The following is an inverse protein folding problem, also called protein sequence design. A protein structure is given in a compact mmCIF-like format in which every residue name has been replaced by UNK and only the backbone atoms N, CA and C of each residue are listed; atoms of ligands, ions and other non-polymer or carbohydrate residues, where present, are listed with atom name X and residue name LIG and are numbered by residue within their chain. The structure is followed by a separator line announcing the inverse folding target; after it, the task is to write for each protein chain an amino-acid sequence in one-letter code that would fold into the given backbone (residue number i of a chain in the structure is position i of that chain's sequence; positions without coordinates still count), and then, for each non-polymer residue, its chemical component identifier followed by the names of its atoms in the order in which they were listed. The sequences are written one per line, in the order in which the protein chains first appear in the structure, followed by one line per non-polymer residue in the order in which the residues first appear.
data_IF_788181454570
#
_entry.id   IF_788181454570
#
_cell.length_a   1.000
_cell.length_b   1.000
_cell.length_c   1.000
_cell.angle_alpha   90.00
_cell.angle_beta   90.00
_cell.angle_gamma   90.00
#
_symmetry.space_group_name_H-M   'P 1'
#
loop_
_entity.id
_entity.type
_entity.pdbx_description
1 polymer ?
#
# COMPACT_ATOMS: atom_id res chain seq x y z
N UNK A 1 14.02 0.40 -4.76
CA UNK A 1 14.64 -0.47 -4.28
C UNK A 1 13.23 -1.27 -2.93
N UNK A 2 13.14 -2.25 -3.11
CA UNK A 2 12.08 -3.23 -2.40
C UNK A 2 13.17 -4.37 -1.02
N UNK A 3 12.94 -3.93 0.17
CA UNK A 3 14.26 -4.07 0.67
C UNK A 3 13.04 -5.40 2.22
N UNK A 4 13.74 -6.59 2.02
CA UNK A 4 12.63 -7.60 2.85
C UNK A 4 13.38 -8.86 3.08
N UNK A 5 12.85 -9.72 4.17
CA UNK A 5 13.20 -11.15 4.23
C UNK A 5 13.03 -11.96 2.74
N UNK A 6 11.94 -11.73 2.26
CA UNK A 6 10.93 -12.73 1.27
C UNK A 6 10.83 -14.26 1.74
N UNK A 7 10.36 -14.66 2.97
CA UNK A 7 9.97 -15.51 3.39
C UNK A 7 9.08 -16.00 3.63
N UNK A 8 7.73 -16.61 2.34
CA UNK A 8 8.50 -16.29 1.26
C UNK A 8 8.51 -14.97 0.34
N UNK A 9 9.24 -15.11 -0.76
CA UNK A 9 8.06 -13.71 -1.48
C UNK A 9 7.24 -14.46 -1.95
N UNK A 10 6.02 -13.16 -2.35
CA UNK A 10 4.74 -13.26 -2.88
C UNK A 10 3.95 -12.13 -3.80
N UNK A 11 3.16 -12.39 -4.26
CA UNK A 11 2.10 -11.52 -5.21
C UNK A 11 1.84 -9.75 -4.78
N UNK A 12 1.91 -10.01 -3.16
CA UNK A 12 2.25 -8.68 -2.32
C UNK A 12 3.44 -7.98 -2.79
N UNK A 13 4.83 -8.75 -3.31
CA UNK A 13 5.80 -7.97 -3.41
C UNK A 13 5.73 -7.44 -4.66
N UNK A 14 5.47 -8.29 -5.81
CA UNK A 14 5.24 -8.02 -7.28
C UNK A 14 4.21 -7.19 -7.81
N UNK A 15 3.28 -6.72 -6.67
CA UNK A 15 2.11 -5.98 -7.01
C UNK A 15 2.65 -4.25 -6.44
N UNK A 16 3.47 -3.97 -5.01
CA UNK A 16 3.75 -3.28 -5.13
C UNK A 16 5.47 -2.91 -5.79
N UNK A 17 5.67 -3.62 -6.32
CA UNK A 17 7.41 -3.41 -7.26
C UNK A 17 6.24 -3.08 -8.96
N UNK A 18 5.18 -3.52 -9.41
CA UNK A 18 4.49 -3.05 -10.32
C UNK A 18 3.86 -2.02 -10.54
N UNK A 19 3.11 -1.42 -9.46
CA UNK A 19 2.96 0.23 -8.48
C UNK A 19 3.93 1.00 -8.65
N UNK A 20 5.03 0.31 -8.50
CA UNK A 20 6.12 1.73 -8.33
C UNK A 20 6.82 2.18 -9.48
N UNK A 21 6.50 0.67 -10.39
CA UNK A 21 7.60 1.14 -11.91
C UNK A 21 6.30 1.97 -12.32
N UNK A 22 4.65 1.63 -12.24
CA UNK A 22 4.00 3.15 -12.92
C UNK A 22 3.98 4.34 -12.76
N UNK A 23 3.75 4.03 -11.10
CA UNK A 23 3.18 5.25 -10.19
C UNK A 23 4.48 6.85 -10.37
N UNK A 24 5.56 5.86 -10.20
CA UNK A 24 7.16 6.70 -9.67
C UNK A 24 7.79 6.79 -11.22
N UNK A 25 7.39 6.35 -12.23
CA UNK A 25 8.48 5.88 -13.64
C UNK A 25 9.31 5.70 -13.71
N UNK A 26 9.82 4.62 -12.90
CA UNK A 26 10.87 4.03 -12.56
C UNK A 26 11.50 2.83 -13.64
N UNK A 27 12.51 3.39 -13.59
CA UNK A 27 13.37 2.09 -15.04
C UNK A 27 13.48 0.59 -14.13
N UNK A 28 13.81 0.49 -13.00
CA UNK A 28 14.14 -0.84 -12.47
C UNK A 28 13.18 -0.83 -10.76
N UNK A 29 13.22 -2.26 -10.52
CA UNK A 29 12.88 -2.46 -9.48
C UNK A 29 13.64 -3.42 -8.63
N UNK A 30 14.86 -3.22 -7.48
CA UNK A 30 15.98 -4.17 -6.90
C UNK A 30 15.19 -4.68 -5.85
N UNK A 31 14.85 -5.76 -5.64
CA UNK A 31 14.69 -6.70 -4.65
C UNK A 31 15.93 -6.95 -3.67
N UNK A 32 15.80 -6.32 -2.43
CA UNK A 32 17.27 -6.65 -1.32
C UNK A 32 16.82 -8.23 -0.59
N UNK A 33 17.09 -9.09 -1.09
CA UNK A 33 16.61 -10.30 0.40
C UNK A 33 17.94 -10.21 1.04
N UNK A 34 17.11 -9.48 2.35
CA UNK A 34 17.83 -9.84 3.56
C UNK A 34 18.53 -11.09 4.13
N UNK A 35 19.79 -11.24 4.23
CA UNK A 35 20.40 -12.31 4.68
C UNK A 35 19.81 -12.98 6.60
N UNK A 36 19.34 -11.98 7.53
CA UNK A 36 18.63 -11.79 8.37
C UNK A 36 18.41 -10.50 8.62
N UNK A 37 16.79 -10.41 9.00
CA UNK A 37 16.27 -9.09 9.55
C UNK A 37 16.26 -9.04 11.24
N UNK A 38 17.38 -8.21 11.45
CA UNK A 38 17.73 -8.51 12.99
C UNK A 38 16.44 -8.36 13.99
N UNK A 39 15.37 -7.84 13.72
CA UNK A 39 13.81 -7.70 14.40
C UNK A 39 12.93 -9.30 13.70
N UNK A 40 13.55 -10.26 13.37
CA UNK A 40 12.47 -10.85 12.81
C UNK A 40 13.11 -12.27 13.93
N UNK A 41 12.57 -12.92 14.24
CA UNK A 41 12.87 -14.32 15.03
C UNK A 41 13.71 -15.43 13.96
N UNK A 42 14.31 -15.95 14.08
CA UNK A 42 15.50 -16.79 13.03
C UNK A 42 14.20 -18.17 12.87
N UNK A 43 13.71 -18.64 13.69
CA UNK A 43 12.84 -19.85 14.07
C UNK A 43 11.67 -19.05 12.96
N UNK A 44 11.68 -20.61 12.03
CA UNK A 44 10.89 -20.55 10.94
C UNK A 44 11.42 -19.62 10.00
N UNK A 45 12.16 -19.44 9.75
CA UNK A 45 12.82 -18.47 8.67
C UNK A 45 13.87 -19.35 7.71
N UNK A 46 13.25 -19.51 6.43
CA UNK A 46 13.74 -20.39 5.41
C UNK A 46 15.20 -20.11 4.90
N UNK A 47 16.13 -20.98 5.20
CA UNK A 47 17.31 -20.83 4.59
C UNK A 47 17.78 -19.72 3.43
N UNK A 48 18.64 -18.64 3.31
CA UNK A 48 18.74 -17.59 2.53
C UNK A 48 18.89 -17.93 0.85
N UNK A 49 19.39 -19.08 0.78
CA UNK A 49 19.55 -19.04 -0.64
C UNK A 49 18.12 -19.65 -1.44
N UNK A 50 16.95 -20.67 -0.59
CA UNK A 50 15.68 -20.89 -0.61
C UNK A 50 15.35 -19.82 -0.92
N UNK A 51 14.98 -18.72 0.18
CA UNK A 51 14.28 -17.41 0.05
C UNK A 51 14.36 -16.60 -1.36
N UNK A 52 16.14 -16.18 -1.50
CA UNK A 52 16.44 -15.82 -2.85
C UNK A 52 15.94 -16.40 -4.24
N UNK A 53 16.30 -17.84 -4.31
CA UNK A 53 15.92 -18.39 -5.00
C UNK A 53 14.26 -18.48 -5.54
N UNK A 54 13.20 -18.72 -4.01
CA UNK A 54 12.04 -17.95 -4.26
C UNK A 54 11.39 -16.73 -4.85
N UNK A 55 12.32 -15.86 -4.69
CA UNK A 55 12.23 -14.22 -5.14
C UNK A 55 12.05 -14.14 -6.58
N UNK A 56 13.45 -14.92 -6.83
CA UNK A 56 13.67 -14.93 -8.23
C UNK A 56 12.56 -15.47 -9.21
N UNK A 57 12.38 -16.40 -8.47
CA UNK A 57 10.69 -17.53 -9.43
C UNK A 57 9.74 -16.52 -9.31
N UNK A 58 9.07 -15.43 -8.24
CA UNK A 58 8.36 -14.70 -8.44
C UNK A 58 8.95 -13.33 -9.78
N UNK A 59 9.72 -12.98 -9.77
CA UNK A 59 10.19 -11.96 -10.34
C UNK A 59 10.56 -12.22 -11.77
N UNK A 60 10.84 -13.28 -12.23
CA UNK A 60 10.85 -13.92 -13.77
C UNK A 60 9.71 -12.83 -14.57
N UNK A 61 8.13 -13.11 -13.83
CA UNK A 61 7.48 -12.19 -14.40
C UNK A 61 7.37 -10.74 -14.88
N UNK A 62 8.05 -10.32 -14.36
CA UNK A 62 8.54 -8.63 -15.30
C UNK A 62 10.22 -8.56 -14.96
N UNK A 63 10.51 -8.60 -16.06
CA UNK A 63 12.39 -7.80 -16.71
C UNK A 63 12.79 -7.03 -15.55
N UNK A 64 11.64 -6.17 -15.50
CA UNK A 64 12.37 -4.90 -14.80
C UNK A 64 12.73 -4.63 -13.34
N UNK A 65 12.16 -6.19 -12.91
CA UNK A 65 12.32 -6.68 -11.04
C UNK A 65 13.45 -7.10 -10.97
N UNK A 66 14.82 -6.82 -10.44
CA UNK A 66 15.82 -7.41 -10.19
C UNK A 66 15.90 -8.08 -8.92
N UNK A 67 16.63 -9.14 -8.81
CA UNK A 67 16.28 -10.03 -7.16
C UNK A 67 17.91 -9.77 -7.07
N UNK A 68 18.28 -9.12 -6.00
CA UNK A 68 19.98 -9.28 -5.56
C UNK A 68 19.66 -9.73 -3.89
N UNK A 69 21.33 -10.09 -4.37
CA UNK A 69 21.86 -10.67 -2.57
C UNK A 69 23.04 -9.10 -1.95
N UNK A 70 22.85 -8.26 -2.43
CA UNK A 70 24.07 -7.85 -2.83
C UNK A 70 23.71 -7.14 -1.14
N UNK A 71 23.10 -7.10 -0.15
CA UNK A 71 23.13 -6.88 0.93
C UNK A 71 24.39 -7.79 2.14
N UNK A 72 24.22 -9.11 1.44
CA UNK A 72 25.13 -10.09 1.70
C UNK A 72 26.39 -9.74 1.52
N UNK A 73 26.68 -9.11 0.25
CA UNK A 73 28.13 -8.65 0.16
C UNK A 73 28.69 -7.52 -0.09
N UNK A 74 27.34 -6.48 0.63
CA UNK A 74 27.77 -5.24 1.12
C UNK A 74 28.67 -5.58 2.38
N UNK A 75 29.89 -5.22 2.88
CA UNK A 75 30.52 -5.08 4.21
C UNK A 75 30.07 -4.16 5.07
N UNK A 76 29.16 -3.24 4.61
CA UNK A 76 28.05 -1.94 5.68
C UNK A 76 27.89 -3.37 6.75
N UNK A 77 27.02 -2.95 7.39
CA UNK A 77 26.21 -3.33 8.94
C UNK A 77 24.73 -4.05 8.40
N UNK A 78 24.26 -4.92 9.16
CA UNK A 78 23.05 -5.65 9.07
C UNK A 78 21.32 -4.60 9.03
N UNK A 79 21.80 -3.22 9.06
CA UNK A 79 20.96 -2.11 8.73
C UNK A 79 20.89 -1.97 7.47
N UNK A 80 19.31 -1.11 7.50
CA UNK A 80 19.34 -0.71 6.33
C UNK A 80 19.69 1.05 5.91
N UNK A 81 19.64 1.34 7.00
CA UNK A 81 20.66 2.67 7.12
C UNK A 81 22.24 2.88 6.84
N UNK A 82 22.54 1.85 7.24
CA UNK A 82 24.19 1.59 6.20
C UNK A 82 24.33 0.80 4.92
N UNK A 83 23.55 0.29 4.64
CA UNK A 83 23.04 -0.67 2.90
C UNK A 83 22.57 0.71 2.33
N UNK A 84 22.19 1.61 2.64
CA UNK A 84 20.68 2.08 2.04
C UNK A 84 22.50 3.33 1.70
N UNK A 85 23.46 4.04 2.21
CA UNK A 85 24.58 5.10 2.36
C UNK A 85 25.78 3.87 1.36
N UNK A 86 25.85 2.50 1.81
CA UNK A 86 26.89 1.83 0.94
C UNK A 86 26.28 1.47 -0.89
N UNK A 87 25.03 1.50 -1.08
CA UNK A 87 24.73 1.50 -2.20
C UNK A 87 24.67 2.81 -3.05
N UNK A 88 24.25 3.97 -2.37
CA UNK A 88 24.48 5.19 -3.13
C UNK A 88 25.95 5.42 -3.43
N UNK A 89 26.94 5.17 -2.31
CA UNK A 89 28.51 5.60 -2.56
C UNK A 89 28.89 4.32 -4.10
N UNK A 90 28.29 3.24 -3.78
CA UNK A 90 28.60 1.80 -5.01
C UNK A 90 28.22 2.56 -6.21
N UNK A 91 26.70 3.23 -6.51
CA UNK A 91 26.21 3.44 -7.47
C UNK A 91 25.98 5.10 -7.74
N UNK A 92 26.31 6.16 -7.70
CA UNK A 92 26.62 7.75 -7.90
C UNK A 92 25.71 8.00 -8.43
N UNK A 93 25.60 7.32 -9.49
CA UNK A 93 25.16 7.89 -11.15
C UNK A 93 23.35 7.19 -10.79
N UNK A 94 23.06 6.42 -10.27
CA UNK A 94 21.60 6.01 -10.07
C UNK A 94 20.71 6.72 -8.87
N UNK A 95 19.57 7.21 -8.93
CA UNK A 95 18.66 7.33 -8.44
C UNK A 95 18.03 6.65 -7.98
N UNK A 96 17.71 6.58 -5.87
CA UNK A 96 17.57 5.45 -5.94
C UNK A 96 15.73 5.53 -5.03
N UNK A 97 15.34 4.83 -5.15
CA UNK A 97 14.03 5.07 -4.17
C UNK A 97 13.44 4.06 -2.95
N UNK A 98 13.44 4.48 -1.63
CA UNK A 98 13.17 3.15 -0.66
C UNK A 98 11.82 2.99 -0.93
N UNK A 99 11.51 1.40 -1.67
CA UNK A 99 9.49 1.23 -1.38
C UNK A 99 9.21 0.68 -0.30
N UNK A 100 8.46 0.71 0.40
CA UNK A 100 7.90 0.08 1.63
C UNK A 100 6.44 -0.12 1.88
N UNK A 101 5.75 -1.34 2.82
CA UNK A 101 4.50 -1.22 3.12
C UNK A 101 4.34 -0.35 3.90
N UNK A 102 2.86 -0.12 4.48
CA UNK A 102 2.21 1.39 5.51
C UNK A 102 2.77 0.25 7.03
N UNK A 103 2.85 -0.79 7.12
CA UNK A 103 3.16 -1.44 8.04
C UNK A 103 4.71 -1.54 8.63
N UNK A 104 5.68 -1.37 7.42
CA UNK A 104 7.02 -1.05 7.89
C UNK A 104 7.13 0.80 8.06
N UNK A 105 6.26 1.36 7.78
CA UNK A 105 6.04 2.89 8.40
C UNK A 105 5.54 2.89 9.98
N UNK A 106 4.92 1.72 9.64
CA UNK A 106 4.25 1.87 11.44
C UNK A 106 5.72 1.77 12.11
N UNK A 107 6.20 0.47 11.58
CA UNK A 107 7.75 -0.40 12.49
C UNK A 107 9.16 0.44 12.10
N UNK A 108 9.41 1.23 11.56
CA UNK A 108 10.50 2.22 11.20
C UNK A 108 10.81 3.09 12.22
N UNK A 109 10.21 3.57 13.33
CA UNK A 109 10.70 4.02 14.72
C UNK A 109 11.55 3.13 15.40
N UNK A 110 11.04 1.77 15.55
CA UNK A 110 12.47 0.23 15.96
C UNK A 110 13.46 0.23 15.04
N UNK A 111 13.83 0.62 13.58
CA UNK A 111 14.35 0.53 13.56
C UNK A 111 16.18 1.15 13.60
N UNK A 112 17.41 0.52 13.48
CA UNK A 112 18.32 1.60 13.86
C UNK A 112 18.87 3.07 13.16
N UNK A 113 18.79 3.61 13.44
CA UNK A 113 19.43 4.23 12.72
C UNK A 113 18.33 5.22 11.22
N UNK A 114 17.16 4.91 12.08
CA UNK A 114 15.57 5.23 11.14
C UNK A 114 15.67 6.81 10.21
N UNK A 115 15.83 7.43 11.12
CA UNK A 115 15.35 8.56 10.88
C UNK A 115 16.72 8.97 9.75
N UNK A 116 18.29 8.69 9.43
CA UNK A 116 19.23 8.03 8.37
C UNK A 116 18.50 7.88 7.11
N UNK A 117 17.37 6.89 7.12
CA UNK A 117 16.84 6.20 5.74
C UNK A 117 16.19 7.47 5.31
N UNK A 118 14.94 7.69 5.91
CA UNK A 118 14.81 9.18 5.44
C UNK A 118 15.46 10.50 4.60
N UNK A 119 16.32 10.58 4.99
CA UNK A 119 17.51 11.62 4.89
C UNK A 119 18.67 11.41 3.81
N UNK A 120 18.63 9.59 3.49
CA UNK A 120 19.35 9.01 2.64
C UNK A 120 18.72 8.87 1.21
N UNK A 121 17.45 8.72 1.00
CA UNK A 121 17.14 8.29 -0.15
C UNK A 121 15.53 8.95 -0.11
N UNK A 122 15.15 9.07 -1.21
CA UNK A 122 13.34 9.08 -0.89
C UNK A 122 12.67 8.20 -0.79
N UNK A 123 11.37 7.88 -0.20
CA UNK A 123 10.31 6.88 0.05
C UNK A 123 9.10 7.12 -0.24
N UNK A 124 8.93 5.74 -1.34
CA UNK A 124 7.46 5.38 -1.31
C UNK A 124 6.60 4.52 -0.45
N UNK A 125 6.05 4.80 0.18
CA UNK A 125 5.07 3.88 1.43
C UNK A 125 4.14 3.53 0.51
N UNK A 126 3.40 2.45 0.30
CA UNK A 126 2.00 1.44 -0.29
C UNK A 126 1.55 1.15 1.04
N UNK A 127 0.18 1.60 0.78
CA UNK A 127 -1.09 1.17 1.55
C UNK A 127 -0.93 -0.73 1.79
N UNK A 128 -1.14 -0.56 3.36
CA UNK A 128 -1.63 -2.18 3.31
C UNK A 128 -2.82 -2.25 4.49
N UNK A 129 -3.73 -3.28 4.05
CA UNK A 129 -5.29 -3.72 4.51
C UNK A 129 -4.54 -3.58 6.54
N UNK A 130 -5.53 -2.89 7.45
CA UNK A 130 -5.48 -2.45 8.48
C UNK A 130 -4.10 -1.12 9.21
N UNK A 131 -3.09 -1.32 8.15
CA UNK A 131 -2.54 -0.12 8.87
C UNK A 131 -2.45 1.36 7.93
N UNK A 132 -3.38 1.49 7.23
CA UNK A 132 -2.92 3.14 6.70
C UNK A 132 -3.26 4.76 7.47
N UNK A 133 -4.11 4.34 8.72
CA UNK A 133 -4.41 4.94 9.96
C UNK A 133 -3.15 5.12 10.81
N UNK A 134 -2.85 4.11 11.17
CA UNK A 134 -1.64 4.00 11.91
C UNK A 134 -0.20 4.05 11.39
N UNK A 135 -0.30 4.17 10.00
CA UNK A 135 1.38 4.46 9.26
C UNK A 135 1.15 6.22 9.11
N UNK A 136 -0.11 6.24 8.79
CA UNK A 136 0.34 8.35 8.62
C UNK A 136 0.02 8.77 10.07
N UNK A 137 -0.78 8.27 10.81
CA UNK A 137 -0.38 8.59 12.53
C UNK A 137 0.73 8.52 13.34
N UNK A 138 1.53 7.84 12.43
CA UNK A 138 2.73 7.08 13.29
C UNK A 138 4.14 8.52 13.50
N UNK A 139 4.50 8.12 14.59
CA UNK A 139 5.78 8.80 14.69
C UNK A 139 6.65 9.10 13.49
N UNK A 140 7.06 8.24 12.45
CA UNK A 140 7.61 8.35 11.36
C UNK A 140 7.00 9.39 10.82
N UNK A 141 5.68 9.33 10.01
CA UNK A 141 5.23 10.03 9.27
C UNK A 141 4.76 11.51 9.94
N UNK A 142 4.51 11.70 11.88
CA UNK A 142 4.49 13.11 11.81
C UNK A 142 6.10 13.60 11.90
N UNK A 143 7.10 12.82 12.16
CA UNK A 143 8.55 14.00 11.58
C UNK A 143 9.12 14.05 10.38
N UNK A 144 8.83 13.22 9.90
CA UNK A 144 9.22 13.72 8.54
C UNK A 144 7.67 14.44 7.86
N UNK A 145 6.31 14.87 8.03
CA UNK A 145 5.20 15.57 7.69
C UNK A 145 5.19 16.75 6.88
N UNK A 146 6.84 17.51 7.06
CA UNK A 146 6.74 18.85 5.47
C UNK A 146 7.36 17.94 4.76
N UNK A 147 7.98 16.75 4.81
CA UNK A 147 8.55 16.49 3.45
C UNK A 147 7.67 15.47 2.51
N UNK A 148 6.35 14.90 3.20
CA UNK A 148 5.74 14.06 2.64
C UNK A 148 4.66 15.13 1.08
N UNK A 149 5.89 14.49 -0.02
CA UNK A 149 5.43 14.88 -1.16
C UNK A 149 3.42 14.65 -1.71
N UNK A 150 3.09 15.96 -2.34
CA UNK A 150 1.74 15.57 -2.77
C UNK A 150 1.57 14.35 -4.06
N UNK A 151 0.64 13.97 -4.49
CA UNK A 151 0.21 12.73 -5.17
C UNK A 151 0.82 13.53 -6.84
N UNK A 152 0.08 14.99 -7.03
CA UNK A 152 0.94 15.42 -8.23
C UNK A 152 2.35 15.83 -8.79
N UNK A 153 3.07 15.36 -7.36
CA UNK A 153 4.13 15.44 -7.94
C UNK A 153 5.13 13.66 -7.63
N UNK A 154 4.47 13.33 -7.59
CA UNK A 154 4.85 11.51 -7.16
C UNK A 154 5.78 10.81 -7.99
N UNK A 155 5.51 10.99 -9.26
CA UNK A 155 6.49 10.96 -10.32
C UNK A 155 8.04 11.50 -10.33
N UNK A 156 8.11 12.88 -9.87
CA UNK A 156 8.93 13.13 -9.56
C UNK A 156 9.99 12.69 -8.38
N UNK A 157 9.51 12.18 -7.60
CA UNK A 157 9.86 11.67 -6.56
C UNK A 157 11.40 10.82 -6.68
N UNK A 158 11.80 10.21 -7.55
CA UNK A 158 13.13 9.78 -7.87
C UNK A 158 14.35 10.84 -7.84
N UNK A 159 13.66 12.18 -8.62
CA UNK A 159 14.57 13.28 -8.80
C UNK A 159 14.50 13.79 -7.66
N UNK A 160 13.64 14.00 -6.59
CA UNK A 160 14.34 15.07 -5.35
C UNK A 160 14.62 14.71 -4.15
N UNK A 161 15.31 15.66 -3.81
CA UNK A 161 16.72 15.68 -2.75
C UNK A 161 15.99 15.43 -1.39
N UNK A 162 16.32 13.99 -0.81
CA UNK A 162 15.93 13.51 0.61
C UNK A 162 15.68 14.59 1.73
N UNK A 163 15.05 14.93 2.49
CA UNK A 163 14.00 14.10 2.74
C UNK A 163 13.06 14.28 1.80
N UNK A 164 12.38 13.14 1.62
CA UNK A 164 10.94 13.16 0.59
C UNK A 164 10.53 12.21 0.67
N UNK A 165 9.24 11.88 0.81
CA UNK A 165 8.33 10.86 0.67
C UNK A 165 7.00 11.06 0.21
N UNK A 166 6.13 9.93 -0.25
CA UNK A 166 5.10 9.91 -0.16
C UNK A 166 4.25 8.68 -0.13
N UNK A 167 2.79 8.73 0.12
CA UNK A 167 2.08 7.40 0.95
C UNK A 167 1.20 7.41 -0.57
N UNK A 168 1.18 5.93 -0.96
CA UNK A 168 0.03 5.70 -2.21
C UNK A 168 -1.03 4.96 -1.35
N UNK A 169 -1.98 5.20 -1.38
CA UNK A 169 -3.21 4.67 -1.09
C UNK A 169 -3.94 3.58 -2.41
N UNK A 170 -3.13 2.56 -1.86
CA UNK A 170 -3.41 2.02 -3.46
C UNK A 170 -4.71 0.43 -2.54
N UNK A 171 -5.13 -0.32 -3.95
CA UNK A 171 -5.99 -1.48 -4.01
C UNK A 171 -5.24 -2.43 -3.11
N UNK A 172 -5.82 -2.64 -1.58
CA UNK A 172 -5.33 -3.53 -1.00
C UNK A 172 -5.45 -4.97 -0.99
N UNK A 173 -4.18 -6.02 -1.46
CA UNK A 173 -3.60 -6.80 -1.58
C UNK A 173 -3.46 -7.77 -0.09
N UNK A 174 -4.64 -8.39 0.03
CA UNK A 174 -4.48 -9.21 1.54
C UNK A 174 -3.17 -10.21 1.12
N UNK A 175 -2.44 -10.49 0.64
CA UNK A 175 -1.87 -11.35 0.66
C UNK A 175 -0.38 -11.38 1.30
N UNK A 176 -0.20 -12.00 2.55
CA UNK A 176 1.21 -11.66 3.48
C UNK A 176 1.39 -12.79 3.55
N UNK A 177 3.08 -12.74 3.60
CA UNK A 177 3.68 -13.85 4.01
C UNK A 177 3.18 -14.68 5.24
N UNK A 178 2.86 -13.79 6.20
CA UNK A 178 2.01 -14.69 7.52
C UNK A 178 1.18 -15.59 6.57
N UNK A 179 0.11 -14.95 6.49
CA UNK A 179 -1.33 -15.45 5.86
C UNK A 179 -0.89 -16.50 4.87
N UNK A 180 -0.01 -16.72 3.96
CA UNK A 180 0.84 -17.65 3.18
C UNK A 180 1.32 -18.98 3.78
N UNK A 181 1.97 -18.63 5.16
CA UNK A 181 2.60 -19.59 5.94
C UNK A 181 1.35 -19.86 6.71
N UNK A 182 0.55 -19.30 7.27
CA UNK A 182 -0.53 -20.44 8.29
C UNK A 182 -1.14 -21.51 7.28
N UNK A 183 -1.73 -20.59 6.38
CA UNK A 183 -2.31 -21.66 5.15
C UNK A 183 -1.28 -23.12 4.57
N UNK A 184 -0.18 -22.90 4.58
CA UNK A 184 0.61 -23.76 4.47
C UNK A 184 0.87 -24.86 5.50
N UNK A 185 0.62 -24.33 6.55
CA UNK A 185 0.93 -25.46 7.74
C UNK A 185 0.02 -26.42 8.31
N UNK A 186 -1.32 -25.55 7.55
CA UNK A 186 -2.45 -26.41 7.38
C UNK A 186 -2.85 -27.08 6.55
N UNK A 187 -2.09 -27.55 5.81
CA UNK A 187 -1.99 -28.93 4.48
C UNK A 187 -1.36 -29.60 4.88
N UNK A 188 -1.82 -30.77 5.59
CA UNK A 188 -0.80 -32.25 6.14
C UNK A 188 -0.10 -32.50 4.39
N UNK A 189 1.03 -32.61 4.69
CA UNK A 189 2.43 -33.01 4.27
C UNK A 189 1.77 -34.31 2.90
N UNK A 190 1.21 -35.27 3.06
CA UNK A 190 -0.07 -36.17 2.70
C UNK A 190 -0.22 -36.15 1.18
N UNK A 191 -0.82 -34.85 0.66
CA UNK A 191 -2.00 -34.78 -0.26
C UNK A 191 -1.33 -34.02 -1.42
N UNK A 192 0.45 -33.69 -1.27
CA UNK A 192 1.30 -32.91 -2.53
C UNK A 192 1.72 -34.09 -3.48
N UNK A 193 1.82 -35.77 -3.70
CA UNK A 193 2.39 -36.61 -4.37
C UNK A 193 1.18 -37.07 -5.48
N UNK A 194 0.17 -36.83 -5.20
CA UNK A 194 -0.81 -37.37 -6.73
C UNK A 194 -1.67 -36.11 -6.98
N UNK A 195 -1.51 -35.97 -8.25
CA UNK A 195 -2.58 -35.25 -9.26
C UNK A 195 -1.94 -33.95 -10.15
N UNK A 196 -1.11 -34.35 -11.31
CA UNK A 196 -1.08 -33.29 -12.56
C UNK A 196 -2.65 -33.38 -12.33
N UNK A 197 -2.93 -31.90 -12.77
CA UNK A 197 -4.39 -31.64 -13.44
C UNK A 197 -3.85 -31.16 -15.15
N UNK A 198 -5.22 -32.07 -15.46
CA UNK A 198 -5.33 -32.07 -16.76
C UNK A 198 -5.59 -30.19 -17.63
N UNK A 199 -5.10 -29.74 -18.48
CA UNK A 199 -5.38 -28.30 -18.95
C UNK A 199 -7.05 -28.13 -19.45
N UNK A 200 -8.16 -29.01 -19.38
CA UNK A 200 -9.28 -28.52 -19.25
C UNK A 200 -9.93 -28.24 -17.86
N UNK A 201 -9.49 -28.50 -16.98
CA UNK A 201 -9.69 -28.15 -15.14
C UNK A 201 -9.47 -26.72 -15.05
N UNK A 202 -8.28 -25.83 -15.63
CA UNK A 202 -8.32 -24.50 -15.85
C UNK A 202 -9.26 -23.39 -16.12
N UNK A 203 -9.84 -23.96 -17.21
CA UNK A 203 -10.66 -23.26 -17.73
C UNK A 203 -11.58 -23.03 -17.01
N UNK A 204 -12.15 -23.69 -16.18
CA UNK A 204 -13.57 -23.86 -15.05
C UNK A 204 -13.52 -23.25 -13.89
N UNK A 205 -12.46 -23.11 -13.61
CA UNK A 205 -11.97 -22.03 -12.54
C UNK A 205 -11.59 -20.58 -12.71
N UNK A 206 -11.48 -19.73 -13.76
CA UNK A 206 -11.98 -18.36 -14.14
C UNK A 206 -13.40 -17.78 -13.53
N UNK A 207 -13.39 -17.26 -12.73
CA UNK A 207 -14.66 -16.55 -12.82
C UNK A 207 -15.47 -15.93 -13.86
N UNK A 208 -16.50 -16.68 -14.12
CA UNK A 208 -17.38 -16.04 -15.05
C UNK A 208 -17.73 -14.58 -15.01
N UNK A 209 -17.72 -13.71 -16.03
CA UNK A 209 -18.03 -12.41 -15.95
C UNK A 209 -19.74 -12.46 -15.79
N UNK A 210 -20.14 -11.63 -14.15
CA UNK A 210 -21.17 -11.51 -13.84
C UNK A 210 -21.77 -11.03 -14.69
N UNK A 211 -23.33 -11.13 -15.31
CA UNK A 211 -24.20 -10.58 -15.62
C UNK A 211 -24.22 -9.09 -15.29
N UNK A 212 -24.37 -7.96 -15.92
CA UNK A 212 -24.37 -6.86 -15.42
C UNK A 212 -26.05 -6.56 -15.34
N UNK A 213 -26.47 -6.31 -14.09
CA UNK A 213 -27.59 -5.73 -13.76
C UNK A 213 -27.62 -4.71 -13.46
N UNK A 214 -28.04 -3.36 -13.55
CA UNK A 214 -27.82 -1.93 -13.55
C UNK A 214 -27.93 -2.01 -11.90
N UNK A 215 -27.08 -2.31 -11.14
CA UNK A 215 -26.88 -1.86 -9.93
C UNK A 215 -27.12 -0.26 -9.73
N UNK A 216 -27.63 0.22 -8.74
CA UNK A 216 -27.72 1.38 -7.80
C UNK A 216 -25.98 2.11 -7.55
N UNK A 217 -25.19 2.87 -8.62
CA UNK A 217 -23.98 2.79 -8.13
C UNK A 217 -23.34 3.02 -6.82
N UNK A 218 -22.40 2.53 -6.53
CA UNK A 218 -22.04 1.66 -5.08
C UNK A 218 -21.59 3.93 -4.44
N UNK A 219 -21.14 4.82 -5.43
CA UNK A 219 -21.14 6.01 -5.00
C UNK A 219 -22.47 6.56 -4.73
N UNK A 220 -23.68 6.38 -5.49
CA UNK A 220 -25.33 6.83 -5.57
C UNK A 220 -25.23 6.49 -3.71
N UNK A 221 -25.09 5.21 -3.46
CA UNK A 221 -25.69 4.52 -2.47
C UNK A 221 -24.78 4.88 -0.80
N UNK A 222 -23.30 5.09 -1.17
CA UNK A 222 -22.58 6.06 -0.26
C UNK A 222 -22.97 7.69 0.34
N UNK A 223 -23.40 8.01 -0.92
CA UNK A 223 -23.45 9.47 -0.75
C UNK A 223 -24.95 10.21 -0.53
N UNK A 224 -26.35 8.89 -0.48
CA UNK A 224 -27.36 9.13 -0.07
C UNK A 224 -27.43 8.46 1.80
N UNK A 225 -26.86 7.56 2.12
CA UNK A 225 -26.43 7.02 3.55
C UNK A 225 -25.95 8.01 4.23
N UNK A 226 -24.58 8.68 3.70
CA UNK A 226 -23.85 9.72 4.35
C UNK A 226 -25.01 11.03 4.60
N UNK A 227 -25.81 11.16 3.67
CA UNK A 227 -26.59 12.47 3.55
C UNK A 227 -27.86 12.34 4.75
N UNK A 228 -28.41 10.93 4.53
CA UNK A 228 -29.33 9.88 5.53
C UNK A 228 -28.69 10.44 7.26
N UNK A 229 -27.79 10.08 7.42
CA UNK A 229 -26.80 9.71 8.34
C UNK A 229 -26.03 11.41 8.90
N UNK A 230 -26.56 12.46 8.28
CA UNK A 230 -26.40 13.74 8.75
C UNK A 230 -24.86 14.47 8.63
N UNK A 231 -24.01 13.88 7.63
CA UNK A 231 -22.66 13.84 7.39
C UNK A 231 -22.33 14.99 7.12
N UNK A 232 -21.18 15.76 7.57
CA UNK A 232 -21.22 17.28 6.84
C UNK A 232 -19.97 17.57 6.35
N UNK A 233 -20.17 18.46 5.44
CA UNK A 233 -18.98 18.28 4.40
C UNK A 233 -19.07 17.41 3.42
N UNK A 234 -19.56 17.13 2.51
CA UNK A 234 -19.33 15.72 1.70
C UNK A 234 -18.92 16.28 0.48
N UNK A 235 -17.46 15.70 0.61
CA UNK A 235 -16.70 16.05 -1.05
C UNK A 235 -16.14 14.73 -1.68
N UNK A 236 -16.94 15.02 -3.20
CA UNK A 236 -16.55 13.64 -3.76
C UNK A 236 -15.68 14.30 -4.85
N UNK A 237 -14.60 13.33 -5.11
CA UNK A 237 -13.61 13.49 -6.03
C UNK A 237 -13.47 12.31 -6.74
N UNK A 238 -13.36 12.59 -8.04
CA UNK A 238 -13.16 11.94 -9.53
C UNK A 238 -11.88 11.15 -9.19
N UNK A 239 -11.78 9.83 -8.96
CA UNK A 239 -10.31 9.84 -9.66
C UNK A 239 -10.08 8.74 -10.69
N UNK A 240 -11.40 8.29 -11.29
CA UNK A 240 -10.89 7.62 -12.89
C UNK A 240 -9.81 8.38 -13.60
N UNK A 241 -9.23 7.14 -13.97
CA UNK A 241 -7.84 7.51 -14.66
C UNK A 241 -6.76 8.27 -13.97
N UNK A 242 -6.98 8.78 -12.47
CA UNK A 242 -5.88 9.29 -12.15
C UNK A 242 -5.17 8.49 -11.08
N UNK A 243 -5.68 7.27 -10.53
CA UNK A 243 -5.16 6.60 -9.93
C UNK A 243 -5.70 5.01 -10.18
N UNK A 244 -5.60 3.98 -10.23
CA UNK A 244 -5.84 2.21 -9.66
C UNK A 244 -6.85 2.24 -8.03
N UNK A 245 -6.84 2.90 -7.93
CA UNK A 245 -6.96 2.79 -5.93
C UNK A 245 -8.18 2.31 -6.43
N UNK A 246 -9.64 3.28 -6.61
CA UNK A 246 -11.00 3.43 -6.91
C UNK A 246 -10.95 4.14 -8.28
N UNK A 247 -12.87 4.74 -8.18
CA UNK A 247 -13.12 5.32 -9.10
C UNK A 247 -13.52 6.75 -8.55
N UNK A 248 -13.23 6.39 -7.58
CA UNK A 248 -14.20 7.68 -6.59
C UNK A 248 -13.56 7.43 -5.31
N UNK A 249 -13.54 8.69 -4.80
CA UNK A 249 -13.44 8.94 -2.88
C UNK A 249 -14.43 9.97 -2.78
N UNK A 250 -14.76 9.57 -1.45
CA UNK A 250 -15.77 10.48 -0.62
C UNK A 250 -15.37 10.43 0.20
N UNK A 251 -15.01 11.87 0.70
CA UNK A 251 -14.59 12.95 2.31
C UNK A 251 -15.87 13.75 2.72
N UNK A 252 -15.97 12.91 4.69
CA UNK A 252 -17.14 13.32 5.09
C UNK A 252 -16.51 13.49 6.39
N UNK A 253 -17.19 14.68 7.17
CA UNK A 253 -17.35 15.13 8.11
C UNK A 253 -18.18 14.43 9.49
N UNK A 254 -18.00 13.85 10.75
CA UNK A 254 -18.91 13.91 11.58
C UNK A 254 -18.35 14.79 12.73
N UNK A 255 -19.40 15.37 13.47
CA UNK A 255 -19.00 16.25 14.55
C UNK A 255 -18.42 15.55 16.14
N UNK A 256 -18.57 14.76 16.09
CA UNK A 256 -18.15 13.64 16.96
C UNK A 256 -17.79 12.18 16.45
N UNK A 257 -16.55 11.84 17.36
CA UNK A 257 -16.53 10.47 17.38
C UNK A 257 -17.38 9.51 17.45
N UNK A 258 -18.52 9.54 18.26
CA UNK A 258 -19.77 8.83 18.19
C UNK A 258 -20.63 8.64 16.90
N UNK A 259 -20.36 9.86 15.72
CA UNK A 259 -21.48 10.25 14.83
C UNK A 259 -20.09 9.60 13.59
N UNK A 260 -19.16 9.87 13.53
CA UNK A 260 -18.25 8.99 12.76
C UNK A 260 -18.41 7.82 13.14
N UNK A 261 -18.17 7.07 14.46
CA UNK A 261 -18.87 6.04 14.28
C UNK A 261 -20.58 5.13 13.89
N UNK A 262 -20.97 6.14 13.96
CA UNK A 262 -22.80 5.88 13.96
C UNK A 262 -22.65 5.57 12.33
N UNK A 263 -22.28 6.47 11.04
CA UNK A 263 -21.76 6.87 9.72
C UNK A 263 -21.52 5.52 9.42
N UNK A 264 -20.26 5.32 10.13
CA UNK A 264 -19.08 4.06 9.94
C UNK A 264 -20.58 2.50 9.85
N UNK A 265 -20.96 2.47 10.72
CA UNK A 265 -22.29 1.35 10.95
C UNK A 265 -23.02 0.90 9.76
N UNK A 266 -23.98 2.51 9.63
CA UNK A 266 -24.79 2.65 8.88
C UNK A 266 -23.91 2.31 7.06
N UNK A 267 -23.06 2.40 6.65
CA UNK A 267 -22.70 2.39 5.74
C UNK A 267 -21.91 0.84 5.55
N UNK A 268 -21.87 0.26 6.96
CA UNK A 268 -21.13 -1.40 7.02
C UNK A 268 -22.30 -1.93 6.46
N UNK A 269 -23.73 -1.73 7.33
CA UNK A 269 -25.11 -2.30 7.21
C UNK A 269 -25.37 -1.99 5.64
N UNK A 270 -25.20 -1.33 4.98
CA UNK A 270 -25.99 -0.69 3.49
C UNK A 270 -25.02 -1.68 2.74
N UNK A 271 -23.78 -1.36 2.67
CA UNK A 271 -22.63 -1.93 1.97
C UNK A 271 -22.44 -3.42 1.83
N UNK A 272 -22.11 -3.68 2.95
CA UNK A 272 -21.74 -4.84 3.17
C UNK A 272 -22.88 -6.43 2.83
N UNK A 273 -24.20 -5.59 2.51
CA UNK A 273 -25.09 -6.66 1.49
C UNK A 273 -24.98 -6.71 0.26
N UNK A 274 -24.09 -6.25 -0.09
CA UNK A 274 -23.82 -5.67 -2.03
C UNK A 274 -22.62 -6.24 -2.26
N UNK A 275 -21.85 -5.75 -1.83
CA UNK A 275 -20.10 -6.21 -1.62
C UNK A 275 -19.63 -5.91 -0.55
N UNK A 276 -18.20 -6.61 -0.97
CA UNK A 276 -17.40 -6.98 0.70
C UNK A 276 -16.15 -5.53 0.43
N UNK A 277 -16.39 -5.37 1.43
CA UNK A 277 -15.95 -3.95 2.18
C UNK A 277 -15.10 -4.22 3.01
N UNK A 278 -13.83 -3.29 3.17
CA UNK A 278 -13.47 -2.99 4.33
C UNK A 278 -13.04 -2.01 5.50
N UNK A 279 -13.78 -1.71 6.54
CA UNK A 279 -13.28 -0.99 7.68
C UNK A 279 -11.75 -0.57 8.05
N UNK A 280 -11.57 0.02 8.16
CA UNK A 280 -10.09 1.03 9.49
C UNK A 280 -10.43 1.91 10.31
N UNK A 281 -10.03 2.14 11.01
CA UNK A 281 -10.15 2.96 12.19
C UNK A 281 -11.30 3.05 13.25
N UNK A 282 -12.41 2.30 13.72
CA UNK A 282 -13.12 2.09 14.07
C UNK A 282 -12.85 2.43 15.61
N UNK A 283 -12.33 1.78 16.18
CA UNK A 283 -11.25 1.32 17.16
C UNK A 283 -11.40 3.42 17.65
N UNK A 284 -10.65 4.26 17.41
CA UNK A 284 -10.64 5.46 17.75
C UNK A 284 -11.52 6.22 17.04
N UNK A 285 -12.22 6.04 16.22
CA UNK A 285 -13.60 6.66 15.92
C UNK A 285 -12.89 8.62 15.33
N UNK A 286 -11.57 8.97 15.27
CA UNK A 286 -11.71 10.10 15.01
C UNK A 286 -11.36 9.95 13.53
N UNK A 287 -10.76 9.06 12.93
CA UNK A 287 -11.28 9.05 11.13
C UNK A 287 -11.15 7.60 10.73
N UNK A 288 -11.90 7.15 10.06
CA UNK A 288 -12.74 6.05 9.61
C UNK A 288 -12.20 5.63 7.86
N UNK A 289 -11.50 4.73 7.61
CA UNK A 289 -11.74 4.46 6.22
C UNK A 289 -12.60 3.48 6.00
N UNK A 290 -12.81 3.60 4.50
CA UNK A 290 -14.17 2.29 4.23
C UNK A 290 -13.88 2.36 2.80
N UNK A 291 -13.56 0.99 2.37
CA UNK A 291 -13.10 0.71 1.14
C UNK A 291 -13.78 -0.29 0.89
N UNK A 292 -14.66 -0.06 -0.64
CA UNK A 292 -16.08 -0.46 -0.73
C UNK A 292 -15.31 -0.79 -2.27
N UNK A 293 -14.46 -1.03 -3.03
CA UNK A 293 -14.04 -1.30 -4.23
C UNK A 293 -13.96 -0.36 -4.96
N UNK A 294 -14.90 0.14 -5.99
CA UNK A 294 -14.78 1.51 -6.35
C UNK A 294 -15.32 2.54 -5.95
N UNK A 295 -15.20 2.33 -4.73
CA UNK A 295 -15.58 3.85 -3.62
C UNK A 295 -14.23 3.83 -2.38
N UNK A 296 -13.67 4.79 -2.65
CA UNK A 296 -13.25 4.57 -1.04
C UNK A 296 -13.90 6.04 -0.19
N UNK A 297 -14.23 5.80 1.17
CA UNK A 297 -14.57 6.91 1.86
C UNK A 297 -14.13 6.54 2.90
N UNK A 298 -13.98 8.40 3.54
CA UNK A 298 -13.12 8.75 4.81
C UNK A 298 -14.00 9.59 5.41
N UNK A 299 -14.23 8.95 6.73
CA UNK A 299 -15.15 9.49 7.35
C UNK A 299 -13.62 10.32 8.51
N UNK A 300 -14.35 11.59 8.76
CA UNK A 300 -13.13 12.07 9.98
C UNK A 300 -14.16 13.25 10.80
N UNK A 301 -13.17 13.27 11.90
CA UNK A 301 -13.54 14.79 12.60
C UNK A 301 -13.11 15.52 11.96
N UNK A 302 -14.13 17.11 12.57
CA UNK A 302 -13.60 18.28 11.80
C UNK A 302 -11.57 18.24 11.63
N UNK A 303 -11.61 18.49 12.84
CA UNK A 303 -10.01 18.81 13.17
C UNK A 303 -8.96 17.73 12.69
N UNK A 304 -9.14 16.60 12.70
CA UNK A 304 -8.16 15.46 12.15
C UNK A 304 -8.34 15.78 10.02
N UNK A 305 -9.60 16.00 10.19
CA UNK A 305 -10.08 16.13 8.29
C UNK A 305 -9.29 17.12 7.79
N UNK A 306 -9.04 18.64 8.88
CA UNK A 306 -7.96 20.20 8.58
C UNK A 306 -6.56 19.55 8.88
N UNK A 307 -6.28 18.80 9.44
CA UNK A 307 -4.82 18.52 9.35
C UNK A 307 -4.36 17.61 8.37
N UNK A 308 -5.29 16.78 7.87
CA UNK A 308 -4.83 15.14 6.89
C UNK A 308 -5.41 15.73 5.72
N UNK A 309 -5.89 16.96 5.25
CA UNK A 309 -6.18 18.08 3.92
C UNK A 309 -6.35 16.87 2.88
N UNK A 310 -7.28 15.69 2.46
CA UNK A 310 -7.26 14.63 1.32
C UNK A 310 -7.49 15.73 -0.23
N UNK A 311 -8.39 16.32 0.67
CA UNK A 311 -9.16 17.14 -0.40
C UNK A 311 -8.31 18.01 -1.08
N UNK A 312 -6.94 18.57 -0.59
CA UNK A 312 -6.23 19.57 -1.24
C UNK A 312 -4.95 18.58 -1.69
N UNK A 313 -4.56 17.23 -1.41
CA UNK A 313 -3.55 16.55 -1.97
C UNK A 313 -4.12 16.08 -3.60
N UNK A 314 -5.55 16.06 -3.62
CA UNK A 314 -6.68 14.90 -4.25
C UNK A 314 -7.24 16.29 -5.30
N UNK A 315 -7.41 16.99 -4.98
CA UNK A 315 -8.36 18.42 -5.25
C UNK A 315 -7.67 19.17 -6.41
N UNK A 316 -6.11 19.55 -6.64
CA UNK A 316 -4.91 20.26 -7.22
C UNK A 316 -5.18 19.69 -8.55
N UNK A 317 -5.57 18.61 -9.24
CA UNK A 317 -5.71 17.59 -10.12
C UNK A 317 -6.60 18.35 -11.05
N UNK A 318 -8.03 18.98 -10.27
CA UNK A 318 -9.12 19.69 -11.30
C UNK A 318 -8.99 20.96 -11.90
N UNK A 319 -8.05 21.61 -11.31
CA UNK A 319 -7.68 23.04 -12.13
C UNK A 319 -6.95 23.11 -13.18
N UNK A 320 -6.27 22.14 -13.45
CA UNK A 320 -5.27 21.45 -15.06
C UNK A 320 -5.95 20.95 -16.01
N UNK A 321 -7.48 20.70 -15.72
CA UNK A 321 -7.90 19.69 -16.56
C UNK A 321 -9.18 21.01 -17.21
N UNK A 322 -9.43 22.00 -16.62
CA UNK A 322 -10.48 23.27 -17.43
C UNK A 322 -9.68 24.31 -18.25
N UNK A 323 -8.08 24.43 -18.12
CA UNK A 323 -7.64 25.40 -18.68
C UNK A 323 -6.94 24.93 -20.04
N UNK A 324 -7.04 23.83 -20.37
CA UNK A 324 -7.05 23.36 -22.04
C UNK A 324 -8.21 23.65 -22.87
N UNK A 325 -9.08 24.02 -22.58
CA UNK A 325 -9.84 24.37 -23.50
C UNK A 325 -10.66 26.20 -23.58
N UNK A 326 -9.58 26.51 -24.08
CA UNK A 326 -9.64 27.51 -24.79
C UNK A 326 -8.79 28.35 -26.00
#
# INVERSE_FOLDING_TARGET
MLGGSFNPAHGGHLHISELALKLLDLDQIWWLVSPQNPLKPVDGMAPFPVRLEGARRIAETDPRILVTDLESRLASSRYTADNLNALRRRFPRLRFVWLMGGDNLVQIPKWQRWPEIFRTVPIAVFDRPSYSLKALSGPAAKRFARYRVPASDERRLAEMEPPAWVFFHTRLDDRSATRIRSEQNEIPLNRLVEQEPELSTIAALLPRPRPTEPHPKILDLVLQTLEDGKAEDIVTIDLAGKTTIADHMVIASGRSTRQVLALTEHLDEVLSRRIRISIEGKTQGDWVLIDAGDVIVHLFRPEIRSYYNLEKMWGSAILDSEAVRL
#
